data_IF_801684158256
#
_entry.id   IF_801684158256
#
_cell.length_a   1.000
_cell.length_b   1.000
_cell.length_c   1.000
_cell.angle_alpha   90.00
_cell.angle_beta   90.00
_cell.angle_gamma   90.00
#
_symmetry.space_group_name_H-M   'P 1'
#
loop_
_entity.id
_entity.type
_entity.pdbx_description
1 polymer ?
#
# COMPACT_ATOMS: atom_id res chain seq x y z
N UNK A 1 -21.99 -5.16 -5.14
CA UNK A 1 -20.81 -4.57 -3.91
C UNK A 1 -19.46 -3.95 -4.93
N UNK A 2 -19.75 -2.95 -5.12
CA UNK A 2 -19.26 -2.09 -6.10
C UNK A 2 -17.43 -2.13 -5.47
N UNK A 3 -16.41 -3.02 -6.08
CA UNK A 3 -14.94 -2.56 -5.66
C UNK A 3 -14.25 -1.59 -5.68
N UNK A 4 -14.73 -0.69 -4.44
CA UNK A 4 -13.84 0.46 -4.87
C UNK A 4 -12.11 0.23 -4.95
N UNK A 5 -11.66 0.40 -5.75
CA UNK A 5 -10.35 0.39 -5.99
C UNK A 5 -9.38 1.10 -5.57
N UNK A 6 -8.63 1.24 -4.60
CA UNK A 6 -7.58 2.01 -3.65
C UNK A 6 -7.04 2.94 -4.55
N UNK A 7 -7.13 4.42 -4.28
CA UNK A 7 -6.76 5.80 -5.45
C UNK A 7 -4.94 5.64 -4.98
N UNK A 8 -4.50 4.94 -5.48
CA UNK A 8 -2.98 5.32 -5.26
C UNK A 8 -2.39 6.40 -5.96
N UNK A 9 -3.23 6.87 -7.07
CA UNK A 9 -2.36 7.94 -7.32
C UNK A 9 -3.01 9.36 -7.15
N UNK A 10 -3.70 9.54 -5.80
CA UNK A 10 -4.27 10.49 -5.13
C UNK A 10 -3.70 10.89 -4.07
N UNK A 11 -4.14 12.10 -3.35
CA UNK A 11 -3.87 12.03 -1.66
C UNK A 11 -5.17 11.75 -1.08
N UNK A 12 -4.58 11.03 0.25
CA UNK A 12 -5.76 10.36 0.44
C UNK A 12 -5.66 10.51 2.49
N UNK A 13 -6.63 10.48 2.90
CA UNK A 13 -6.46 10.06 4.28
C UNK A 13 -7.08 8.63 4.65
N UNK A 14 -5.81 7.67 5.53
CA UNK A 14 -6.18 6.75 5.51
C UNK A 14 -6.64 6.33 7.03
N UNK A 15 -7.31 5.04 7.27
CA UNK A 15 -7.37 4.49 8.84
C UNK A 15 -6.69 3.36 8.27
N UNK A 16 -5.50 3.17 9.51
CA UNK A 16 -4.57 2.22 9.11
C UNK A 16 -4.76 1.13 10.91
N UNK A 17 -4.91 -0.36 10.59
CA UNK A 17 -4.73 -1.33 11.80
C UNK A 17 -3.50 -1.31 11.84
N UNK A 18 -2.75 -1.27 13.26
CA UNK A 18 -0.99 -1.82 12.84
C UNK A 18 -0.50 -2.76 13.27
N UNK A 19 -1.89 -3.58 14.05
CA UNK A 19 -1.36 -5.56 14.18
C UNK A 19 -2.24 -6.37 13.45
N UNK A 20 -2.24 -6.34 11.70
CA UNK A 20 -3.03 -6.81 11.16
C UNK A 20 -2.72 -8.13 10.86
N UNK A 21 -3.62 -9.35 10.90
CA UNK A 21 -3.16 -10.66 10.03
C UNK A 21 -3.51 -10.28 9.50
N UNK A 22 -2.47 -10.99 7.85
CA UNK A 22 -2.67 -10.35 6.79
C UNK A 22 -3.88 -11.33 6.18
N UNK A 23 -4.52 -10.67 4.96
CA UNK A 23 -5.89 -10.61 4.11
C UNK A 23 -5.15 -10.64 2.78
N UNK A 24 -6.09 -11.50 2.70
CA UNK A 24 -5.93 -11.63 0.17
C UNK A 24 -6.54 -10.14 0.06
N UNK A 25 -6.55 -9.63 -0.91
CA UNK A 25 -6.80 -8.38 -1.86
C UNK A 25 -6.70 -7.29 -1.09
N UNK A 26 -5.75 -7.31 0.28
CA UNK A 26 -5.91 -6.24 1.10
C UNK A 26 -5.29 -5.36 0.56
N UNK A 27 -5.22 -3.96 1.25
CA UNK A 27 -3.98 -3.02 0.92
C UNK A 27 -3.45 -2.78 1.96
N UNK A 28 -1.87 -2.52 2.30
CA UNK A 28 -1.00 -2.49 3.35
C UNK A 28 -0.59 -1.08 3.03
N UNK A 29 -0.12 -0.41 4.28
CA UNK A 29 1.08 0.86 4.83
C UNK A 29 2.72 -0.37 5.09
N UNK A 30 3.15 0.03 4.54
CA UNK A 30 4.56 -0.28 5.08
C UNK A 30 5.75 0.04 4.37
N UNK A 31 7.03 -0.38 4.47
CA UNK A 31 8.05 0.28 4.58
C UNK A 31 8.97 -0.33 3.49
N UNK A 32 9.72 -0.08 3.06
CA UNK A 32 10.70 -0.71 2.35
C UNK A 32 12.31 0.24 1.65
N UNK A 33 13.32 -0.25 1.88
CA UNK A 33 14.43 0.66 1.84
C UNK A 33 14.49 2.29 2.36
N UNK A 34 13.40 2.23 3.38
CA UNK A 34 13.60 3.36 4.29
C UNK A 34 12.51 4.44 3.89
N UNK A 35 11.82 3.72 2.74
CA UNK A 35 10.57 4.68 2.41
C UNK A 35 8.92 3.89 2.96
N UNK A 36 8.37 4.87 3.27
CA UNK A 36 7.17 4.58 3.47
C UNK A 36 6.40 4.33 2.38
N UNK A 37 5.23 3.62 1.95
CA UNK A 37 4.40 3.58 0.74
C UNK A 37 3.24 2.32 1.07
N UNK A 38 2.27 2.62 0.10
CA UNK A 38 1.22 1.75 0.23
C UNK A 38 2.01 0.08 -0.60
N UNK A 39 1.01 -0.78 -0.96
CA UNK A 39 1.24 -1.81 -1.52
C UNK A 39 -0.17 -2.82 -1.62
N UNK A 40 -0.15 -3.60 -2.43
CA UNK A 40 -1.66 -4.44 -2.22
C UNK A 40 -0.87 -5.69 -1.81
N UNK A 41 -1.81 -6.70 -1.17
CA UNK A 41 -1.16 -8.02 -0.93
C UNK A 41 -0.44 -8.80 -1.69
N UNK A 42 -1.17 -8.98 -3.36
CA UNK A 42 -0.57 -9.78 -3.90
C UNK A 42 0.94 -9.74 -4.58
N UNK A 43 1.37 -7.99 -4.04
CA UNK A 43 2.66 -7.59 -4.13
C UNK A 43 3.63 -8.68 -2.99
N UNK A 44 3.13 -9.21 -1.81
CA UNK A 44 3.92 -9.95 -0.90
C UNK A 44 4.15 -11.40 -1.08
N UNK A 45 3.55 -11.78 -2.37
CA UNK A 45 3.46 -13.14 -3.10
C UNK A 45 4.05 -12.78 -4.46
N UNK A 46 4.53 -11.77 -4.93
CA UNK A 46 4.98 -12.08 -6.29
C UNK A 46 5.97 -11.18 -6.47
N UNK A 47 7.12 -11.17 -7.34
CA UNK A 47 8.53 -10.44 -7.83
C UNK A 47 7.68 -10.11 -9.62
N UNK A 48 8.03 -8.41 -9.88
CA UNK A 48 8.20 -7.43 -9.24
C UNK A 48 7.32 -6.54 -8.03
N UNK A 49 7.45 -6.27 -6.89
CA UNK A 49 6.42 -5.39 -5.66
C UNK A 49 6.49 -4.17 -6.63
N UNK A 50 5.25 -3.44 -6.35
CA UNK A 50 4.52 -2.41 -6.95
C UNK A 50 4.44 -1.39 -5.57
N UNK A 51 6.00 -0.64 -5.49
CA UNK A 51 5.19 0.52 -4.02
C UNK A 51 4.75 1.69 -4.48
N UNK A 52 3.68 1.64 -4.17
CA UNK A 52 3.15 3.24 -3.92
C UNK A 52 3.19 4.13 -3.31
N UNK A 53 3.31 5.28 -3.42
CA UNK A 53 4.27 6.16 -2.98
C UNK A 53 3.02 6.86 -1.92
N UNK A 54 2.94 7.56 -0.67
CA UNK A 54 2.31 8.77 -0.33
C UNK A 54 2.18 9.70 -0.72
N UNK A 55 3.20 10.33 -1.40
CA UNK A 55 3.23 11.36 -2.18
C UNK A 55 3.12 10.95 -3.23
N UNK A 56 1.90 11.96 -3.59
CA UNK A 56 1.36 11.30 -5.48
C UNK A 56 2.30 12.21 -6.48
N UNK A 57 2.80 13.08 -6.13
CA UNK A 57 3.47 13.24 -7.35
C UNK A 57 5.06 12.63 -7.55
N UNK A 58 5.14 11.56 -6.60
CA UNK A 58 6.35 10.64 -6.44
C UNK A 58 6.03 9.25 -7.03
N UNK A 59 6.78 8.67 -8.34
CA UNK A 59 6.30 7.60 -8.98
C UNK A 59 6.43 6.40 -8.52
N UNK A 60 5.62 5.36 -9.35
CA UNK A 60 5.79 3.88 -8.13
C UNK A 60 6.52 3.33 -8.31
N UNK A 61 7.11 2.76 -7.43
CA UNK A 61 8.68 2.27 -7.33
C UNK A 61 8.62 0.77 -7.67
N UNK A 62 9.31 -0.04 -8.36
CA UNK A 62 9.22 -1.37 -8.24
C UNK A 62 10.16 -2.19 -7.83
N UNK A 63 10.40 -2.74 -7.02
CA UNK A 63 11.49 -3.61 -6.17
C UNK A 63 11.74 -5.26 -6.59
N UNK A 64 12.55 -5.56 -6.84
CA UNK A 64 12.74 -7.08 -7.50
C UNK A 64 12.59 -8.00 -6.52
N UNK A 65 13.70 -7.39 -5.59
CA UNK A 65 13.91 -8.75 -4.51
C UNK A 65 13.95 -8.67 -3.13
N UNK A 66 13.26 -7.11 -2.93
CA UNK A 66 13.51 -6.42 -1.47
C UNK A 66 11.60 -7.11 -1.25
N UNK A 67 11.58 -7.77 0.08
CA UNK A 67 10.02 -7.68 0.81
C UNK A 67 9.93 -6.66 1.92
N UNK A 68 8.89 -5.75 1.33
CA UNK A 68 8.24 -4.67 2.36
C UNK A 68 8.14 -4.82 3.55
N UNK A 69 8.71 -4.22 4.64
CA UNK A 69 8.01 -4.45 6.13
C UNK A 69 6.55 -4.00 6.19
N UNK A 70 5.56 -4.73 6.61
CA UNK A 70 4.33 -4.55 6.73
C UNK A 70 4.07 -3.66 8.12
N UNK A 71 3.73 -2.08 8.05
CA UNK A 71 3.07 -1.37 8.89
C UNK A 71 2.21 -1.48 9.56
N UNK A 72 1.10 -1.72 8.69
CA UNK A 72 -0.37 -1.91 9.19
C UNK A 72 -1.08 -2.30 7.99
N UNK A 73 -2.39 -2.59 8.22
CA UNK A 73 -3.54 -3.01 6.95
C UNK A 73 -4.51 -1.59 7.21
N UNK A 74 -4.94 -1.00 5.75
CA UNK A 74 -6.00 -0.30 5.33
C UNK A 74 -7.55 -0.69 5.37
N UNK A 75 -7.70 -0.19 6.52
CA UNK A 75 -9.69 -0.50 6.84
C UNK A 75 -10.28 0.73 6.34
N UNK A 76 -9.54 1.69 5.82
CA UNK A 76 -11.07 3.01 4.82
C UNK A 76 -9.72 3.85 4.78
N UNK A 77 -10.68 4.79 3.17
CA UNK A 77 -9.49 5.85 3.09
C UNK A 77 -10.75 6.85 2.79
N UNK A 78 -10.36 8.22 2.51
CA UNK A 78 -10.85 8.99 1.90
C UNK A 78 -10.09 9.85 0.90
N UNK A 79 -10.12 10.67 -0.33
CA UNK A 79 -9.23 10.98 -1.38
C UNK A 79 -9.76 12.27 -0.79
N UNK A 80 -8.62 13.55 -0.78
CA UNK A 80 -8.76 14.31 -0.76
C UNK A 80 -8.46 15.69 -2.00
N UNK A 81 -9.68 16.36 -1.92
CA UNK A 81 -9.40 17.36 -2.81
C UNK A 81 -8.71 18.44 -3.11
#
# INVERSE_FOLDING_TARGET
MQVLSFPTARRVWVLTELRPLLQPQAVYLGKARGYAAFFPHEALERDPLALYPLHPELPTLWLEEERPEVLGLVRGWRVLH
#
